data_IF_036238144903
#
_entry.id   IF_036238144903
#
_cell.length_a   1.000
_cell.length_b   1.000
_cell.length_c   1.000
_cell.angle_alpha   90.00
_cell.angle_beta   90.00
_cell.angle_gamma   90.00
#
_symmetry.space_group_name_H-M   'P 1'
#
loop_
_entity.id
_entity.type
_entity.pdbx_description
1 polymer ?
#
# COMPACT_ATOMS: atom_id res chain seq x y z
N UNK A 1 2.57 -4.15 -6.18
CA UNK A 1 2.87 -4.74 -4.45
C UNK A 1 1.74 -3.78 -3.43
N UNK A 2 1.21 -3.29 -3.39
CA UNK A 2 -0.35 -2.82 -2.50
C UNK A 2 -1.10 -4.45 -2.84
N UNK A 3 -1.28 -4.60 -3.62
CA UNK A 3 -2.36 -6.48 -3.60
C UNK A 3 -1.70 -7.23 -2.68
N UNK A 4 0.28 -7.49 -3.05
CA UNK A 4 0.30 -8.21 -1.93
C UNK A 4 0.49 -7.66 -0.87
N UNK A 5 0.95 -6.66 -0.27
CA UNK A 5 0.92 -6.24 1.41
C UNK A 5 -0.43 -6.04 1.95
N UNK A 6 -1.74 -6.22 0.66
CA UNK A 6 -3.06 -6.35 1.31
C UNK A 6 -3.32 -8.17 2.33
N UNK A 7 -2.73 -8.91 0.73
CA UNK A 7 -2.53 -10.41 1.10
C UNK A 7 -1.87 -11.08 1.69
N UNK A 8 -0.99 -10.30 2.50
CA UNK A 8 0.02 -10.42 3.76
C UNK A 8 -0.45 -10.66 4.86
N UNK A 9 -1.97 -9.92 5.08
CA UNK A 9 -2.96 -10.31 6.06
C UNK A 9 -2.82 -12.20 6.67
N UNK A 10 -3.19 -12.60 5.58
CA UNK A 10 -2.99 -14.21 5.19
C UNK A 10 -1.30 -15.00 5.48
N UNK A 11 -1.52 -15.98 5.88
CA UNK A 11 0.42 -16.78 5.90
C UNK A 11 0.32 -16.84 4.20
N UNK A 12 0.15 -16.21 3.72
CA UNK A 12 0.96 -16.44 2.40
C UNK A 12 2.20 -17.24 1.73
N UNK A 13 2.40 -17.79 1.27
CA UNK A 13 3.95 -18.23 0.60
C UNK A 13 3.62 -17.24 -0.95
N UNK A 14 4.53 -16.25 -0.89
CA UNK A 14 4.98 -15.36 -2.04
C UNK A 14 5.62 -16.23 -3.28
N UNK A 15 5.67 -17.18 -3.64
CA UNK A 15 5.60 -17.74 -4.93
C UNK A 15 4.29 -18.59 -5.32
N UNK A 16 3.33 -18.57 -4.17
CA UNK A 16 2.41 -19.14 -4.68
C UNK A 16 1.40 -18.31 -5.12
N UNK A 17 1.73 -17.23 -5.13
CA UNK A 17 0.82 -15.68 -5.71
C UNK A 17 0.53 -15.64 -6.77
N UNK A 18 -1.08 -15.82 -7.35
CA UNK A 18 -1.00 -15.02 -9.19
C UNK A 18 -1.93 -13.97 -8.68
N UNK A 19 -1.71 -13.21 -9.75
CA UNK A 19 -2.12 -12.21 -10.28
C UNK A 19 -2.91 -11.69 -11.13
N UNK A 20 -4.22 -11.74 -11.09
CA UNK A 20 -5.34 -10.93 -12.39
C UNK A 20 -5.06 -10.01 -12.56
N UNK A 21 -4.75 -9.16 -13.78
CA UNK A 21 -4.47 -7.84 -14.07
C UNK A 21 -5.48 -7.00 -14.76
N UNK A 22 -6.25 -5.93 -14.51
CA UNK A 22 -7.61 -5.25 -15.61
C UNK A 22 -6.74 -4.37 -16.17
N UNK A 23 -5.99 -4.11 -17.20
CA UNK A 23 -5.60 -3.04 -18.12
C UNK A 23 -6.60 -1.87 -18.29
N UNK A 24 -6.26 -0.86 -18.29
CA UNK A 24 -7.29 0.06 -19.09
C UNK A 24 -6.74 1.19 -19.30
N UNK A 25 -7.03 1.50 -20.66
CA UNK A 25 -6.06 3.07 -21.40
C UNK A 25 -7.12 3.46 -22.62
N UNK A 26 -6.74 4.44 -23.16
CA UNK A 26 -7.66 5.35 -24.18
C UNK A 26 -6.75 4.81 -25.50
N UNK A 27 -6.08 3.79 -26.05
CA UNK A 27 -5.13 3.34 -26.58
C UNK A 27 -5.82 4.03 -27.90
N UNK A 28 -4.66 4.74 -28.58
CA UNK A 28 -4.60 5.83 -29.62
C UNK A 28 -5.09 7.16 -29.32
N UNK A 29 -4.92 7.57 -28.38
CA UNK A 29 -4.88 9.13 -27.28
C UNK A 29 -3.14 9.41 -27.03
N UNK A 30 -2.98 10.54 -27.44
CA UNK A 30 -1.49 11.10 -27.49
C UNK A 30 -1.15 10.52 -26.01
N UNK A 31 -0.06 10.06 -25.76
CA UNK A 31 0.95 9.36 -24.84
C UNK A 31 0.36 8.09 -23.92
N UNK A 32 -0.77 7.73 -24.30
CA UNK A 32 -1.66 6.69 -23.77
C UNK A 32 -1.04 5.33 -23.99
N UNK A 33 -0.97 4.77 -25.37
CA UNK A 33 -0.26 3.98 -25.86
C UNK A 33 1.32 3.40 -25.25
N UNK A 34 2.07 4.57 -24.90
CA UNK A 34 3.60 4.19 -24.20
C UNK A 34 3.01 4.41 -23.12
N UNK A 35 2.09 5.07 -22.26
CA UNK A 35 2.02 4.71 -21.06
C UNK A 35 1.56 3.60 -20.40
N UNK A 36 0.60 2.85 -21.29
CA UNK A 36 0.08 1.39 -21.18
C UNK A 36 1.43 0.32 -21.21
N UNK A 37 2.53 0.56 -22.33
CA UNK A 37 3.85 -0.37 -22.59
C UNK A 37 4.54 -0.15 -21.44
N UNK A 38 5.04 0.80 -21.07
CA UNK A 38 5.67 1.20 -19.71
C UNK A 38 5.33 0.76 -18.74
N UNK A 39 4.11 0.62 -18.80
CA UNK A 39 3.26 0.30 -17.52
C UNK A 39 3.35 -1.64 -17.08
N UNK A 40 3.07 -1.55 -17.98
CA UNK A 40 3.12 -3.53 -18.58
C UNK A 40 4.45 -4.31 -18.37
N UNK A 41 5.49 -2.77 -18.87
CA UNK A 41 6.96 -3.94 -18.77
C UNK A 41 7.35 -3.66 -17.61
N UNK A 42 7.29 -2.70 -16.50
CA UNK A 42 7.26 -2.34 -15.15
C UNK A 42 6.91 -3.44 -14.44
N UNK A 43 5.33 -3.67 -14.83
CA UNK A 43 4.52 -4.91 -14.00
C UNK A 43 5.12 -6.19 -14.27
N UNK A 44 4.65 -6.77 -15.44
CA UNK A 44 4.73 -7.84 -15.73
C UNK A 44 6.40 -8.33 -16.62
N UNK A 45 7.43 -7.50 -16.85
CA UNK A 45 9.06 -7.83 -17.10
C UNK A 45 9.79 -7.70 -16.26
N UNK A 46 9.68 -6.81 -14.88
CA UNK A 46 10.41 -6.32 -14.18
C UNK A 46 9.83 -6.73 -12.55
N UNK A 47 9.12 -6.46 -12.40
CA UNK A 47 8.22 -6.21 -10.80
C UNK A 47 8.30 -8.24 -10.95
N UNK A 48 7.02 -8.35 -11.20
CA UNK A 48 6.72 -9.69 -11.20
C UNK A 48 7.62 -11.10 -11.17
N UNK A 49 8.64 -10.44 -12.32
CA UNK A 49 9.81 -11.72 -11.99
C UNK A 49 10.23 -11.85 -11.19
N UNK A 50 10.92 -10.50 -10.40
CA UNK A 50 11.86 -10.13 -9.41
C UNK A 50 11.18 -10.72 -8.33
N UNK A 51 9.95 -10.46 -8.21
CA UNK A 51 8.69 -10.96 -6.91
C UNK A 51 8.94 -12.93 -7.09
N UNK A 52 9.03 -13.44 -8.34
CA UNK A 52 8.81 -15.13 -8.30
C UNK A 52 6.66 -14.96 -8.50
N UNK A 53 6.39 -14.18 -9.13
CA UNK A 53 5.06 -14.21 -9.18
C UNK A 53 4.79 -13.76 -10.71
N UNK A 54 3.93 -14.24 -10.90
CA UNK A 54 2.76 -13.85 -12.17
C UNK A 54 1.87 -13.66 -12.43
N UNK A 55 1.06 -13.10 -13.90
CA UNK A 55 -0.45 -12.55 -14.04
C UNK A 55 -0.94 -13.95 -15.09
N UNK A 56 -1.44 -14.91 -14.65
CA UNK A 56 -1.77 -15.97 -15.52
C UNK A 56 -2.94 -15.91 -16.45
N UNK A 57 -3.64 -14.25 -15.59
CA UNK A 57 -4.73 -14.14 -16.49
C UNK A 57 -5.49 -12.58 -16.02
N UNK A 58 -5.99 -12.11 -17.10
CA UNK A 58 -6.04 -10.66 -17.09
C UNK A 58 -6.88 -10.12 -18.76
N UNK A 59 -7.40 -9.32 -18.57
CA UNK A 59 -8.46 -8.34 -19.36
C UNK A 59 -7.74 -6.89 -19.70
N UNK A 60 -8.13 -6.39 -20.85
CA UNK A 60 -7.99 -5.27 -21.35
C UNK A 60 -8.88 -4.30 -21.61
N UNK A 61 -9.20 -3.16 -21.59
CA UNK A 61 -10.10 -2.43 -22.17
C UNK A 61 -9.57 -0.79 -22.54
N UNK A 62 -9.14 -0.56 -23.71
CA UNK A 62 -8.70 0.14 -24.48
C UNK A 62 -9.49 1.57 -24.81
N UNK A 63 -10.32 1.43 -25.09
CA UNK A 63 -11.06 2.76 -24.87
C UNK A 63 -11.41 3.41 -24.27
N UNK A 64 -10.66 3.50 -23.40
CA UNK A 64 -11.29 4.56 -21.97
C UNK A 64 -11.31 5.84 -22.13
N UNK A 65 -12.20 6.49 -22.97
CA UNK A 65 -12.59 7.28 -23.35
C UNK A 65 -14.00 7.84 -23.53
N UNK A 66 -14.79 8.50 -22.83
CA UNK A 66 -16.34 9.34 -23.08
C UNK A 66 -15.92 10.77 -24.40
N UNK A 67 -16.80 10.40 -25.24
CA UNK A 67 -17.14 11.61 -26.37
C UNK A 67 -18.63 12.02 -26.45
N UNK A 68 -18.80 12.75 -26.60
CA UNK A 68 -20.19 13.97 -26.95
C UNK A 68 -20.51 14.85 -27.19
N UNK A 69 -21.81 15.61 -27.96
CA UNK A 69 -21.69 16.60 -28.59
C UNK A 69 -22.72 17.48 -26.96
N UNK A 70 -22.37 18.85 -27.65
CA UNK A 70 -22.87 19.67 -26.78
C UNK A 70 -23.71 20.79 -27.74
N UNK A 71 -24.54 20.92 -28.58
CA UNK A 71 -24.90 21.69 -29.62
C UNK A 71 -23.41 21.06 -30.83
N UNK A 72 -23.29 22.49 -31.29
CA UNK A 72 -22.12 22.26 -31.97
C UNK A 72 -21.04 21.56 -31.91
N UNK A 73 -20.71 21.80 -30.52
CA UNK A 73 -19.43 21.00 -29.88
C UNK A 73 -19.42 19.82 -29.39
N UNK A 74 -18.09 19.50 -29.61
CA UNK A 74 -17.48 17.94 -29.57
C UNK A 74 -16.95 18.15 -28.05
N UNK A 75 -17.10 17.13 -27.70
CA UNK A 75 -16.50 17.44 -25.96
C UNK A 75 -16.26 16.01 -25.72
N UNK A 76 -15.28 15.89 -25.16
CA UNK A 76 -13.89 14.48 -24.57
C UNK A 76 -13.52 14.69 -23.84
N UNK A 77 -13.69 13.66 -22.75
CA UNK A 77 -12.25 13.04 -21.59
C UNK A 77 -11.94 12.06 -22.17
N UNK A 78 -10.46 11.79 -21.33
CA UNK A 78 -9.86 10.67 -21.44
C UNK A 78 -9.72 10.65 -20.31
N UNK A 79 -10.14 9.03 -20.20
CA UNK A 79 -8.76 8.22 -18.80
C UNK A 79 -7.54 7.93 -18.87
N UNK A 80 -7.13 8.51 -18.20
CA UNK A 80 -5.36 7.95 -17.87
C UNK A 80 -5.20 6.44 -17.70
N UNK A 81 -4.15 6.01 -18.31
CA UNK A 81 -3.64 4.20 -17.47
C UNK A 81 -3.74 4.08 -16.17
N UNK A 82 -4.75 2.78 -16.20
CA UNK A 82 -5.30 2.43 -14.55
C UNK A 82 -5.14 1.24 -14.63
N UNK A 83 -4.54 0.61 -13.90
CA UNK A 83 -4.22 -0.58 -13.53
C UNK A 83 -5.04 -1.47 -12.39
N UNK A 84 -5.59 -2.64 -12.33
CA UNK A 84 -6.22 -3.22 -11.13
C UNK A 84 -6.04 -4.19 -11.12
N UNK A 85 -5.59 -4.61 -9.86
CA UNK A 85 -4.81 -6.06 -9.75
C UNK A 85 -5.50 -6.76 -9.01
N UNK A 86 -5.55 -7.56 -8.67
CA UNK A 86 -6.31 -9.01 -7.95
C UNK A 86 -5.45 -9.81 -7.91
N UNK A 87 -4.93 -9.76 -6.06
CA UNK A 87 -4.00 -11.31 -5.61
C UNK A 87 -4.48 -12.26 -5.14
N UNK A 88 -4.22 -13.93 -5.46
CA UNK A 88 -5.31 -14.85 -4.80
C UNK A 88 -3.95 -15.88 -4.65
N UNK A 89 -3.59 -16.60 -3.44
CA UNK A 89 -3.20 -17.62 -2.68
C UNK A 89 -3.87 -18.22 -2.14
N UNK A 90 -3.27 -20.20 -2.28
CA UNK A 90 -3.97 -20.70 -1.74
C UNK A 90 -3.29 -21.02 -0.29
N UNK A 91 -3.80 -21.39 0.89
CA UNK A 91 -3.14 -21.33 2.02
C UNK A 91 -4.04 -23.01 3.19
N UNK A 92 -2.85 -23.58 3.60
CA UNK A 92 -2.96 -24.89 4.02
C UNK A 92 -3.91 -24.52 5.15
N UNK A 93 -4.29 -23.54 6.05
CA UNK A 93 -4.58 -22.79 7.21
C UNK A 93 -4.92 -21.34 7.28
N UNK A 94 -6.01 -21.37 7.45
CA UNK A 94 -6.60 -19.87 7.60
C UNK A 94 -6.52 -19.16 8.67
N UNK A 95 -6.38 -20.03 9.90
CA UNK A 95 -6.50 -19.54 11.12
C UNK A 95 -5.35 -18.83 11.62
N UNK A 96 -4.21 -18.40 10.89
CA UNK A 96 -3.32 -17.70 11.05
C UNK A 96 -3.69 -16.12 10.46
N UNK A 97 -4.79 -16.13 9.56
CA UNK A 97 -5.37 -14.79 9.09
C UNK A 97 -5.07 -13.86 10.39
N UNK A 98 -4.53 -12.61 9.87
CA UNK A 98 -4.49 -11.23 10.91
C UNK A 98 -5.63 -10.42 10.29
N UNK A 99 -6.43 -9.61 10.68
CA UNK A 99 -6.87 -8.66 10.84
C UNK A 99 -6.61 -7.15 11.25
N UNK A 100 -7.05 -5.91 11.31
CA UNK A 100 -6.85 -4.69 11.52
C UNK A 100 -7.34 -4.40 13.02
N UNK A 101 -8.32 -4.95 13.63
CA UNK A 101 -8.50 -5.35 14.98
C UNK A 101 -7.13 -4.95 15.86
N UNK A 102 -7.35 -3.53 16.24
CA UNK A 102 -5.98 -4.01 17.58
C UNK A 102 -6.38 -4.57 19.09
N UNK A 103 -5.80 -5.68 19.70
CA UNK A 103 -6.06 -6.21 20.98
C UNK A 103 -5.93 -5.07 21.93
N UNK A 104 -6.71 -4.92 22.81
CA UNK A 104 -6.79 -3.89 24.01
C UNK A 104 -6.78 -4.85 25.23
N UNK A 105 -6.84 -6.15 25.41
CA UNK A 105 -6.49 -6.53 26.39
C UNK A 105 -5.15 -7.17 26.46
N UNK A 106 -4.89 -7.28 25.75
CA UNK A 106 -3.00 -7.47 25.71
C UNK A 106 -2.29 -5.80 26.28
N UNK A 107 -1.54 -6.75 27.58
CA UNK A 107 -0.44 -5.27 28.10
C UNK A 107 0.86 -5.48 26.86
N UNK A 108 1.23 -3.79 27.15
CA UNK A 108 2.83 -3.61 26.40
C UNK A 108 2.54 -4.22 24.40
N UNK A 109 1.75 -3.59 24.01
CA UNK A 109 1.96 -3.89 22.81
C UNK A 109 2.20 -2.33 21.93
N UNK A 110 2.91 -2.94 21.12
CA UNK A 110 3.25 -1.42 19.87
C UNK A 110 2.73 -1.24 18.81
N UNK A 111 2.21 -0.32 18.43
CA UNK A 111 2.02 -0.19 16.66
C UNK A 111 3.50 0.17 16.12
N UNK A 112 3.72 -0.73 15.04
CA UNK A 112 5.49 -0.41 13.86
C UNK A 112 4.81 -0.24 13.07
N UNK A 113 5.54 0.95 12.11
CA UNK A 113 5.57 1.11 10.86
C UNK A 113 6.70 0.72 10.33
N UNK A 114 6.16 0.01 9.07
CA UNK A 114 7.06 -0.23 8.29
C UNK A 114 7.18 0.05 6.94
N UNK A 115 7.96 1.09 6.90
CA UNK A 115 8.33 2.30 5.53
C UNK A 115 9.24 1.84 4.42
N UNK A 116 8.57 0.57 3.45
CA UNK A 116 9.25 0.88 2.35
C UNK A 116 10.01 1.66 1.95
N UNK A 117 9.61 2.99 1.72
CA UNK A 117 9.26 4.27 0.95
C UNK A 117 10.79 4.69 1.29
N UNK A 118 11.49 4.13 3.27
CA UNK A 118 12.45 4.76 3.47
C UNK A 118 12.30 6.05 3.73
N UNK A 119 11.13 6.73 4.13
CA UNK A 119 11.36 8.10 4.33
C UNK A 119 10.64 9.18 3.03
N UNK A 120 10.68 8.52 2.12
CA UNK A 120 10.37 9.13 0.86
C UNK A 120 9.32 9.43 0.86
N UNK A 121 8.21 10.67 1.22
CA UNK A 121 7.04 10.48 1.30
C UNK A 121 6.63 11.18 -0.08
N UNK A 122 6.15 10.47 -0.86
CA UNK A 122 5.47 10.31 -2.23
C UNK A 122 4.43 10.45 -2.12
N UNK A 123 3.70 11.59 -2.57
CA UNK A 123 2.30 12.09 -2.62
C UNK A 123 1.70 12.34 -4.40
N UNK A 124 2.58 12.16 -4.81
CA UNK A 124 1.82 12.02 -6.37
C UNK A 124 1.13 10.91 -6.94
N UNK A 125 -0.77 11.44 -7.38
CA UNK A 125 -1.65 10.61 -7.47
C UNK A 125 -2.41 10.49 -6.51
N UNK A 126 -2.01 10.97 -4.92
CA UNK A 126 -2.69 10.61 -3.34
C UNK A 126 -3.97 11.33 -3.74
N UNK A 127 -4.90 10.46 -2.68
CA UNK A 127 -6.02 11.29 -2.53
C UNK A 127 -5.87 12.56 -1.56
N UNK A 128 -5.08 12.98 -1.29
CA UNK A 128 -4.99 13.87 -0.94
C UNK A 128 -4.51 15.19 -1.66
N UNK A 129 -3.69 14.78 -2.64
CA UNK A 129 -3.37 15.74 -3.51
C UNK A 129 -4.83 15.73 -4.81
N UNK A 130 -5.61 15.02 -4.74
CA UNK A 130 -6.90 14.87 -5.77
C UNK A 130 -8.32 15.60 -4.82
N UNK A 131 -8.01 15.83 -3.41
CA UNK A 131 -8.76 16.37 -3.00
C UNK A 131 -8.17 18.12 -3.02
N UNK A 132 -7.20 18.37 -3.21
CA UNK A 132 -6.29 19.76 -3.13
C UNK A 132 -6.18 19.83 -4.85
N UNK A 133 -6.80 19.26 -5.43
CA UNK A 133 -6.71 19.56 -6.68
C UNK A 133 -5.19 20.07 -6.90
N UNK A 134 -4.03 18.82 -6.85
CA UNK A 134 -2.79 18.77 -6.67
C UNK A 134 -2.62 17.62 -6.95
N UNK A 135 -2.21 17.17 -8.42
CA UNK A 135 -1.99 15.75 -8.90
C UNK A 135 -0.30 15.13 -7.96
N UNK A 136 0.69 16.64 -7.74
CA UNK A 136 2.08 16.01 -7.55
C UNK A 136 2.65 15.51 -8.63
N UNK A 137 4.39 15.45 -8.51
CA UNK A 137 5.10 14.98 -9.46
C UNK A 137 5.68 13.53 -9.35
N UNK A 138 5.67 13.35 -8.37
CA UNK A 138 6.32 11.66 -7.05
C UNK A 138 5.29 10.85 -6.68
N UNK A 139 5.08 9.50 -7.39
CA UNK A 139 3.80 8.93 -7.26
C UNK A 139 4.87 7.33 -6.46
N UNK A 140 4.11 6.99 -5.16
CA UNK A 140 4.56 6.10 -4.72
C UNK A 140 4.88 4.46 -5.52
N UNK A 141 6.37 4.28 -5.29
CA UNK A 141 7.29 2.81 -6.11
C UNK A 141 7.74 2.59 -4.92
N UNK A 142 7.88 1.26 -5.39
CA UNK A 142 9.12 -0.09 -5.22
C UNK A 142 10.52 -0.03 -5.60
N UNK A 143 10.82 0.94 -4.66
CA UNK A 143 12.63 0.89 -5.21
C UNK A 143 13.42 0.01 -5.35
N UNK A 144 13.17 -1.19 -4.69
CA UNK A 144 13.75 -2.37 -4.43
C UNK A 144 12.68 -3.41 -4.43
N UNK A 145 12.83 -4.66 -5.17
CA UNK A 145 11.71 -5.72 -4.76
C UNK A 145 11.81 -6.10 -3.74
N UNK A 146 13.00 -6.72 -3.63
CA UNK A 146 13.64 -7.22 -2.49
C UNK A 146 13.03 -6.54 -1.29
N UNK A 147 13.23 -5.63 -0.77
CA UNK A 147 12.44 -5.48 -0.14
C UNK A 147 10.93 -5.68 0.70
N UNK A 148 9.98 -5.92 -0.51
CA UNK A 148 8.83 -6.52 -0.76
C UNK A 148 9.16 -7.59 0.19
N UNK A 149 9.74 -8.78 -0.86
CA UNK A 149 10.14 -10.10 -0.59
C UNK A 149 10.57 -10.14 1.00
N UNK A 150 10.89 -9.40 1.54
CA UNK A 150 11.93 -9.55 2.94
C UNK A 150 10.46 -9.22 4.06
N UNK A 151 9.69 -8.16 3.42
CA UNK A 151 8.54 -7.54 4.69
C UNK A 151 7.78 -9.08 4.23
N UNK A 152 7.40 -9.83 3.60
CA UNK A 152 6.59 -10.73 3.37
C UNK A 152 7.24 -11.92 4.42
N UNK A 153 8.49 -12.23 4.37
CA UNK A 153 9.58 -13.30 5.29
C UNK A 153 9.32 -12.65 6.69
N UNK A 154 9.45 -11.39 6.71
CA UNK A 154 9.58 -11.10 8.17
C UNK A 154 8.16 -10.92 8.99
N UNK A 155 7.03 -10.43 8.30
CA UNK A 155 5.63 -10.79 8.90
C UNK A 155 5.75 -12.09 8.72
N UNK A 156 5.51 -13.26 8.22
CA UNK A 156 5.51 -14.54 8.18
C UNK A 156 6.30 -15.26 9.45
N UNK A 157 7.18 -14.49 9.59
CA UNK A 157 8.50 -15.74 10.71
C UNK A 157 7.88 -14.69 12.25
N UNK A 158 7.36 -13.33 12.23
CA UNK A 158 6.63 -12.86 13.39
C UNK A 158 5.38 -13.75 13.51
N UNK A 159 4.75 -13.52 12.70
CA UNK A 159 3.39 -14.00 12.75
C UNK A 159 3.18 -15.63 12.94
N UNK A 160 4.53 -16.67 12.42
CA UNK A 160 4.55 -18.01 13.09
C UNK A 160 4.94 -18.10 14.66
N UNK A 161 5.86 -16.60 15.19
CA UNK A 161 6.12 -16.87 16.92
C UNK A 161 5.17 -16.27 17.52
N UNK A 162 3.72 -15.57 16.80
CA UNK A 162 2.76 -15.32 17.49
C UNK A 162 2.79 -14.11 17.79
N UNK A 163 3.85 -13.39 17.33
CA UNK A 163 4.74 -11.82 17.70
C UNK A 163 3.30 -10.52 16.95
N UNK A 164 2.76 -10.94 16.26
CA UNK A 164 1.83 -10.31 15.42
C UNK A 164 0.37 -10.33 16.07
N UNK A 165 -0.22 -9.22 16.51
CA UNK A 165 -1.28 -9.37 17.03
C UNK A 165 -2.49 -8.77 16.11
N UNK A 166 -2.27 -7.61 15.59
CA UNK A 166 -2.97 -7.38 14.34
C UNK A 166 -1.80 -6.49 12.87
N UNK A 167 -3.02 -6.56 12.08
CA UNK A 167 -1.79 -6.16 10.83
C UNK A 167 -3.33 -5.25 10.05
N UNK A 168 -2.15 -3.98 8.91
CA UNK A 168 -3.00 -3.48 8.11
C UNK A 168 -2.20 -3.07 7.13
N UNK A 169 -2.28 -3.09 5.86
CA UNK A 169 -1.36 -2.77 4.83
C UNK A 169 -2.07 -0.57 4.88
N UNK A 170 -1.02 0.10 4.49
CA UNK A 170 -1.36 1.02 3.89
C UNK A 170 -1.57 1.76 2.72
N UNK A 171 -2.57 2.05 2.20
CA UNK A 171 -2.73 2.32 1.08
C UNK A 171 -3.63 4.13 0.99
N UNK A 172 -4.86 3.52 0.72
CA UNK A 172 -5.38 5.37 0.25
C UNK A 172 -5.91 5.62 1.46
N UNK A 173 -5.65 7.31 1.51
CA UNK A 173 -5.44 7.48 3.11
C UNK A 173 -4.38 7.60 4.19
N UNK A 174 -3.37 6.49 3.95
CA UNK A 174 -2.37 6.57 4.04
C UNK A 174 -2.02 6.12 5.66
N UNK A 175 -1.25 6.70 6.62
CA UNK A 175 -1.01 6.36 7.74
C UNK A 175 -2.15 6.83 8.55
N UNK A 176 -2.88 8.04 8.60
CA UNK A 176 -3.92 8.41 9.31
C UNK A 176 -5.20 7.50 9.07
N UNK A 177 -5.53 7.17 7.74
CA UNK A 177 -6.87 5.94 7.41
C UNK A 177 -6.35 4.72 8.13
N UNK A 178 -5.20 3.90 7.94
CA UNK A 178 -5.06 2.87 8.31
C UNK A 178 -4.92 3.18 9.85
N UNK A 179 -4.46 3.91 10.65
CA UNK A 179 -4.58 4.14 12.15
C UNK A 179 -5.56 3.96 12.61
N UNK A 180 -6.94 4.72 11.72
CA UNK A 180 -8.37 4.75 12.32
C UNK A 180 -8.86 3.88 12.08
N UNK A 181 -8.53 2.72 10.94
CA UNK A 181 -9.31 2.05 10.47
C UNK A 181 -8.87 0.87 11.38
N UNK A 182 -7.98 1.03 11.87
CA UNK A 182 -7.09 -0.58 13.19
C UNK A 182 -7.84 0.06 14.40
N UNK A 183 -8.04 1.69 14.73
CA UNK A 183 -9.04 2.07 15.87
C UNK A 183 -10.45 1.66 16.30
N UNK A 184 -10.99 1.84 14.96
CA UNK A 184 -12.38 1.64 14.46
C UNK A 184 -12.59 -0.07 14.66
N UNK A 185 -11.71 -1.05 14.26
CA UNK A 185 -11.72 -2.18 14.09
C UNK A 185 -11.66 -2.94 15.57
N UNK A 186 -10.51 -1.79 16.31
CA UNK A 186 -10.47 -2.62 17.85
C UNK A 186 -11.45 -1.90 18.98
N UNK A 187 -12.52 -1.35 18.69
CA UNK A 187 -12.98 -0.16 19.22
C UNK A 187 -11.98 0.40 20.57
N UNK A 188 -10.87 1.02 20.38
CA UNK A 188 -9.85 1.52 21.14
C UNK A 188 -9.82 3.31 20.29
N UNK A 189 -8.49 3.73 21.26
CA UNK A 189 -8.01 4.91 20.57
C UNK A 189 -6.93 4.63 20.36
N UNK A 190 -5.97 5.36 19.71
CA UNK A 190 -4.55 5.08 19.05
C UNK A 190 -3.74 6.88 19.31
N UNK A 191 -2.99 6.97 20.17
CA UNK A 191 -2.24 8.08 20.16
C UNK A 191 -1.19 7.83 18.98
N UNK A 192 -0.74 8.93 18.60
CA UNK A 192 0.61 8.92 17.29
C UNK A 192 1.40 9.82 17.47
N UNK A 193 2.80 9.66 18.04
CA UNK A 193 3.83 10.55 17.93
C UNK A 193 4.40 10.63 16.23
N UNK A 194 4.16 11.72 15.55
CA UNK A 194 4.21 11.93 14.08
C UNK A 194 5.29 12.63 13.83
N UNK A 195 6.35 13.20 14.70
CA UNK A 195 7.06 13.85 14.57
C UNK A 195 8.62 13.02 14.30
N UNK A 196 8.61 12.13 14.40
CA UNK A 196 9.59 11.00 13.45
C UNK A 196 8.96 10.81 11.91
N UNK A 197 8.49 11.16 11.74
CA UNK A 197 7.52 10.92 10.29
C UNK A 197 8.11 12.46 9.48
N UNK A 198 8.34 13.44 9.86
CA UNK A 198 8.62 15.03 9.94
C UNK A 198 9.52 15.65 9.69
N UNK A 199 9.97 14.63 10.69
CA UNK A 199 12.05 15.41 10.49
C UNK A 199 12.99 14.32 9.80
N UNK A 200 14.03 15.16 9.25
CA UNK A 200 14.59 14.88 8.35
C UNK A 200 15.76 14.13 8.95
N UNK A 201 16.23 13.21 8.66
CA UNK A 201 16.91 11.76 9.07
C UNK A 201 16.67 10.71 8.96
N UNK A 202 17.32 9.64 9.57
CA UNK A 202 16.80 8.31 9.75
C UNK A 202 15.90 7.89 11.01
N UNK A 203 15.28 9.12 11.25
CA UNK A 203 14.31 8.95 12.65
C UNK A 203 15.33 8.84 13.89
N UNK A 204 16.23 8.63 14.10
CA UNK A 204 17.09 9.43 15.79
C UNK A 204 17.45 10.31 15.47
N UNK A 205 16.70 11.51 15.74
CA UNK A 205 17.38 12.68 16.15
C UNK A 205 17.21 13.07 17.87
N UNK A 206 18.33 13.64 18.41
CA UNK A 206 18.62 14.28 19.28
C UNK A 206 17.35 14.99 20.22
N UNK A 207 16.55 15.61 19.45
CA UNK A 207 15.69 16.40 20.22
C UNK A 207 14.34 15.50 20.24
N UNK A 208 13.98 14.35 20.03
CA UNK A 208 12.84 13.50 20.50
C UNK A 208 13.88 12.05 21.29
N UNK A 209 14.97 11.95 21.92
CA UNK A 209 15.78 11.58 22.58
C UNK A 209 15.47 12.25 23.81
N UNK A 210 15.02 13.42 23.87
CA UNK A 210 14.67 14.61 25.17
C UNK A 210 13.13 14.07 25.80
N UNK A 211 12.52 13.54 24.61
CA UNK A 211 10.79 13.54 25.32
C UNK A 211 10.67 12.12 25.37
N UNK A 212 11.56 11.24 26.03
CA UNK A 212 11.73 9.98 26.53
C UNK A 212 11.48 9.05 25.81
N UNK A 213 10.11 9.34 24.77
CA UNK A 213 9.57 8.26 24.33
C UNK A 213 10.37 8.12 22.74
N UNK A 214 11.23 8.48 22.68
CA UNK A 214 12.12 8.43 21.05
C UNK A 214 13.01 6.86 20.62
N UNK A 215 12.35 6.27 21.85
CA UNK A 215 13.41 5.42 21.78
C UNK A 215 12.52 3.93 20.97
N UNK A 216 11.24 4.56 20.27
CA UNK A 216 10.28 3.64 19.69
C UNK A 216 9.75 4.16 18.62
N UNK A 217 9.53 4.32 17.59
CA UNK A 217 9.19 4.44 16.57
C UNK A 217 7.66 4.20 16.65
N UNK A 218 7.34 3.88 17.35
CA UNK A 218 6.07 2.61 17.71
C UNK A 218 5.03 3.83 18.74
N UNK A 219 3.97 4.03 17.47
CA UNK A 219 2.90 4.87 18.58
C UNK A 219 2.28 3.68 19.46
N UNK A 220 2.35 4.51 20.70
CA UNK A 220 1.89 4.04 21.93
C UNK A 220 0.16 3.48 21.65
N UNK A 221 -0.43 1.92 21.72
CA UNK A 221 -1.81 2.16 21.87
C UNK A 221 -2.19 2.46 23.06
N UNK A 222 -2.91 3.16 23.25
CA UNK A 222 -3.26 3.21 24.75
C UNK A 222 -5.11 2.70 24.48
N UNK A 223 -5.41 1.97 24.80
CA UNK A 223 -6.50 1.42 24.95
C UNK A 223 -7.58 2.44 26.29
N UNK A 224 -8.27 3.38 25.79
CA UNK A 224 -9.24 3.91 26.25
C UNK A 224 -10.98 3.47 26.04
N UNK A 225 -11.29 2.66 26.83
CA UNK A 225 -12.63 2.65 26.82
C UNK A 225 -13.47 3.51 27.39
#
# INVERSE_FOLDING_TARGET
>A
AEAITNLLAAPIELPRVKLSANWMAACGEPGEDAALYETVKAVGMELCPALGISIPVGKDSLSMRTQWSEGSDKKKVTSPVSLIVSAFASLSDVRGTLTPQLNATEADTTLVLIDLGKGQNRMGGSILGQTLDQSGDVVPDVDDPQDLVNLVNAVNALRAKGQILAYHDRSDGGLLAAAAEMAFAGHVGVALNVDLLVTEGDGVSDSRMDTGDAKNWTGQVSARR
#
